data_IF_926617759778
#
_entry.id   IF_926617759778
#
_cell.length_a   1.000
_cell.length_b   1.000
_cell.length_c   1.000
_cell.angle_alpha   90.00
_cell.angle_beta   90.00
_cell.angle_gamma   90.00
#
_symmetry.space_group_name_H-M   'P 1'
#
loop_
_entity.id
_entity.type
_entity.pdbx_description
1 polymer ?
#
# COMPACT_ATOMS: atom_id res chain seq x y z
N UNK A 1 -19.33 -3.95 10.75
CA UNK A 1 -19.72 -2.89 9.32
C UNK A 1 -18.08 -2.60 9.49
N UNK A 2 -16.88 -2.26 8.32
CA UNK A 2 -15.90 -2.32 8.70
C UNK A 2 -16.01 -0.41 8.09
N UNK A 3 -14.93 -0.21 8.97
CA UNK A 3 -14.64 1.68 8.68
C UNK A 3 -14.36 2.18 6.82
N UNK A 4 -14.89 3.00 6.38
CA UNK A 4 -13.93 3.32 4.94
C UNK A 4 -13.01 3.53 5.37
N UNK A 5 -12.13 3.45 4.26
CA UNK A 5 -10.83 3.84 3.94
C UNK A 5 -10.83 4.97 2.92
N UNK A 6 -10.19 6.22 3.47
CA UNK A 6 -9.93 7.27 2.42
C UNK A 6 -8.81 7.51 2.61
N UNK A 7 -8.44 7.44 1.22
CA UNK A 7 -6.90 8.08 0.68
C UNK A 7 -6.73 9.60 0.39
N UNK A 8 -5.91 10.20 1.44
CA UNK A 8 -5.78 11.47 1.33
C UNK A 8 -4.92 11.56 0.08
N UNK A 9 -5.24 13.09 -0.45
CA UNK A 9 -4.62 14.12 -1.87
C UNK A 9 -3.36 13.43 -1.59
N UNK A 10 -2.30 13.72 -0.64
CA UNK A 10 -0.74 13.19 -0.84
C UNK A 10 -0.89 12.33 -0.91
N UNK A 11 -1.45 11.36 -0.73
CA UNK A 11 -1.39 9.58 -0.35
C UNK A 11 -1.78 9.19 -2.48
N UNK A 12 -2.81 9.87 -2.71
CA UNK A 12 -3.36 9.80 -3.91
C UNK A 12 -2.43 9.97 -5.70
N UNK A 13 -1.82 11.59 -4.76
CA UNK A 13 -0.50 11.40 -6.02
C UNK A 13 0.85 10.40 -5.76
N UNK A 14 0.94 10.19 -4.92
CA UNK A 14 2.32 9.21 -4.45
C UNK A 14 1.84 7.47 -5.36
N UNK A 15 0.39 7.33 -5.04
CA UNK A 15 -0.12 6.55 -5.57
C UNK A 15 0.49 5.90 -7.42
N UNK A 16 0.05 7.45 -8.13
CA UNK A 16 -0.14 7.86 -9.30
C UNK A 16 1.78 7.81 -9.67
N UNK A 17 2.73 8.38 -8.97
CA UNK A 17 3.99 8.07 -9.19
C UNK A 17 4.47 6.90 -8.85
N UNK A 18 4.27 5.95 -8.04
CA UNK A 18 4.62 4.86 -8.00
C UNK A 18 3.86 3.50 -8.45
N UNK A 19 3.20 3.70 -9.66
CA UNK A 19 2.14 2.88 -9.87
C UNK A 19 0.81 2.03 -9.14
N UNK A 20 0.94 2.42 -8.16
CA UNK A 20 0.10 1.33 -7.42
C UNK A 20 -1.68 1.87 -7.58
N UNK A 21 -2.99 1.20 -7.38
CA UNK A 21 -4.15 1.49 -8.21
C UNK A 21 -4.55 1.38 -6.57
N UNK A 22 -5.76 1.99 -6.59
CA UNK A 22 -6.70 2.63 -5.43
C UNK A 22 -7.21 0.97 -4.37
N UNK A 23 -7.50 -0.15 -5.48
CA UNK A 23 -7.70 -1.08 -4.54
C UNK A 23 -7.20 -2.00 -4.30
N UNK A 24 -5.35 -1.80 -4.77
CA UNK A 24 -4.28 -2.52 -4.29
C UNK A 24 -4.03 -1.91 -2.73
N UNK A 25 -3.72 -0.18 -2.26
CA UNK A 25 -3.90 0.42 -1.44
C UNK A 25 -4.88 -0.16 -0.32
N UNK A 26 -6.13 -0.41 -0.99
CA UNK A 26 -7.33 -0.48 0.32
C UNK A 26 -7.12 -1.76 0.25
N UNK A 27 -6.11 -2.74 -0.31
CA UNK A 27 -6.46 -4.16 0.06
C UNK A 27 -5.43 -4.09 0.84
N UNK A 28 -4.05 -3.58 0.58
CA UNK A 28 -2.49 -3.22 1.73
C UNK A 28 -3.21 -3.08 3.32
N UNK A 29 -4.23 -1.96 3.00
CA UNK A 29 -5.10 -1.54 4.39
C UNK A 29 -5.85 -2.43 4.85
N UNK A 30 -6.43 -3.72 4.42
CA UNK A 30 -7.50 -4.13 4.80
C UNK A 30 -7.15 -5.72 5.18
N UNK A 31 -5.91 -6.15 4.63
CA UNK A 31 -5.78 -7.52 4.73
C UNK A 31 -4.38 -7.65 5.10
N UNK A 32 -3.42 -6.65 4.89
CA UNK A 32 -2.26 -6.29 5.68
C UNK A 32 -2.23 -6.06 7.09
N UNK A 33 -0.97 -6.72 7.58
CA UNK A 33 -0.84 -6.73 9.80
C UNK A 33 -1.04 -5.68 10.03
N UNK A 34 -2.02 -4.97 10.98
CA UNK A 34 -1.49 -3.74 11.12
C UNK A 34 -0.28 -3.82 12.17
N UNK A 35 0.53 -3.07 12.10
CA UNK A 35 1.55 -2.82 12.71
C UNK A 35 1.44 -1.23 13.35
N UNK A 36 2.01 -0.82 14.86
CA UNK A 36 2.09 0.37 15.09
C UNK A 36 3.02 1.29 14.42
N UNK A 37 3.25 2.30 13.57
CA UNK A 37 3.88 3.29 13.04
C UNK A 37 3.99 4.91 14.24
N UNK A 38 4.97 5.26 13.47
CA UNK A 38 5.24 6.90 14.63
C UNK A 38 4.14 7.97 14.30
N UNK A 39 4.02 8.30 15.23
CA UNK A 39 2.81 9.81 16.04
C UNK A 39 1.58 8.82 15.99
N UNK A 40 0.81 7.42 16.70
CA UNK A 40 -0.02 7.07 16.69
C UNK A 40 -0.79 6.64 15.37
N UNK A 41 0.05 6.23 14.59
CA UNK A 41 -0.38 5.89 13.14
C UNK A 41 -0.08 4.25 13.07
N UNK A 42 -0.93 3.63 12.10
CA UNK A 42 -0.50 2.12 11.98
C UNK A 42 0.11 2.28 10.21
N UNK A 43 0.82 1.16 10.37
CA UNK A 43 1.64 0.32 8.63
C UNK A 43 0.86 -0.59 9.11
N UNK A 44 0.63 -1.25 7.13
CA UNK A 44 0.14 -2.56 7.14
C UNK A 44 1.09 -2.50 5.42
N UNK A 45 1.11 -4.14 5.02
CA UNK A 45 1.99 -4.38 4.14
C UNK A 45 1.20 -5.18 3.43
N UNK A 46 1.03 -5.62 2.17
CA UNK A 46 0.41 -6.73 1.34
C UNK A 46 1.29 -6.62 -0.26
N UNK A 47 1.33 -7.87 -0.63
CA UNK A 47 2.13 -8.44 -1.59
C UNK A 47 1.23 -8.74 -2.43
N UNK A 48 1.44 -8.74 -4.18
CA UNK A 48 0.71 -8.90 -4.58
C UNK A 48 1.47 -9.76 -6.10
N UNK A 49 1.09 -10.91 -6.90
CA UNK A 49 1.67 -11.26 -7.92
C UNK A 49 1.76 -10.13 -8.91
N UNK A 50 2.59 -9.68 -9.39
CA UNK A 50 2.56 -8.67 -10.43
C UNK A 50 2.64 -9.15 -11.93
N UNK A 51 3.87 -9.85 -12.30
CA UNK A 51 4.42 -10.66 -13.39
C UNK A 51 4.58 -9.76 -14.24
N UNK A 52 4.34 -7.87 -14.46
CA UNK A 52 4.16 -7.38 -15.64
C UNK A 52 5.56 -6.54 -15.81
N UNK A 53 5.55 -5.66 -16.42
CA UNK A 53 6.61 -4.59 -16.44
C UNK A 53 6.07 -3.07 -15.57
N UNK A 54 6.95 -3.22 -14.32
CA UNK A 54 6.86 -1.46 -13.82
C UNK A 54 6.67 -0.40 -14.38
N UNK A 55 5.40 0.19 -14.33
CA UNK A 55 5.23 1.26 -14.96
C UNK A 55 5.97 2.47 -15.02
N UNK A 56 6.84 2.15 -13.20
CA UNK A 56 8.08 3.15 -13.27
C UNK A 56 9.78 3.29 -13.94
N UNK A 57 9.73 1.99 -13.90
CA UNK A 57 11.41 1.17 -14.79
C UNK A 57 11.08 0.35 -16.05
N UNK A 58 10.17 0.06 -16.57
CA UNK A 58 9.63 -0.74 -17.56
C UNK A 58 10.53 -2.28 -17.06
N UNK A 59 10.83 -2.96 -16.17
CA UNK A 59 11.82 -3.95 -15.80
C UNK A 59 10.06 -5.24 -15.40
N UNK A 60 10.40 -6.40 -15.79
CA UNK A 60 9.00 -7.44 -15.24
C UNK A 60 9.44 -7.31 -13.85
N UNK A 61 8.80 -7.40 -13.10
CA UNK A 61 8.94 -8.14 -11.60
C UNK A 61 7.49 -8.86 -11.12
N UNK A 62 8.35 -10.08 -10.52
CA UNK A 62 7.19 -11.09 -10.06
C UNK A 62 6.23 -10.59 -9.16
N UNK A 63 6.80 -9.41 -8.24
CA UNK A 63 5.53 -9.30 -7.19
C UNK A 63 5.85 -7.77 -7.16
N UNK A 64 5.01 -7.35 -6.70
CA UNK A 64 4.73 -5.97 -6.08
C UNK A 64 4.29 -5.82 -4.79
N UNK A 65 5.09 -4.85 -3.79
CA UNK A 65 3.93 -4.95 -2.40
C UNK A 65 3.83 -3.36 -2.10
N UNK A 66 2.71 -3.15 -1.59
CA UNK A 66 2.13 -1.90 -1.25
C UNK A 66 2.30 -1.62 0.25
N UNK A 67 2.83 -0.66 0.72
CA UNK A 67 2.99 -0.20 1.91
C UNK A 67 2.19 0.88 2.55
N UNK A 68 1.13 0.50 3.18
CA UNK A 68 0.41 2.08 3.75
C UNK A 68 0.63 2.36 4.66
N UNK A 69 0.54 4.01 5.32
CA UNK A 69 0.48 4.30 6.70
C UNK A 69 -0.69 5.12 6.50
N UNK A 70 -1.55 5.06 7.80
CA UNK A 70 -2.18 5.29 7.98
C UNK A 70 -3.19 5.93 9.38
N UNK A 71 -4.13 6.64 9.37
CA UNK A 71 -4.63 6.41 10.73
C UNK A 71 -5.65 6.27 11.16
N UNK A 72 -6.38 5.62 12.14
CA UNK A 72 -7.50 5.25 12.74
C UNK A 72 -8.28 5.94 13.17
N UNK A 73 -8.92 6.94 12.53
CA UNK A 73 -10.18 7.59 13.50
C UNK A 73 -11.11 6.56 13.63
N UNK A 74 -12.03 7.41 14.49
CA UNK A 74 -13.37 6.73 15.09
C UNK A 74 -14.17 5.99 14.01
N UNK A 75 -14.42 7.13 12.53
CA UNK A 75 -15.66 6.19 11.49
C UNK A 75 -14.53 5.71 10.22
N UNK A 76 -13.59 6.14 10.19
CA UNK A 76 -12.63 6.16 8.84
C UNK A 76 -11.17 5.46 9.01
N UNK A 77 -10.68 5.34 8.29
CA UNK A 77 -9.09 5.04 7.84
C UNK A 77 -8.84 6.00 6.73
N UNK A 78 -7.28 6.58 7.63
CA UNK A 78 -6.90 7.72 6.48
C UNK A 78 -5.85 7.26 5.84
N UNK A 79 -5.43 6.96 4.55
CA UNK A 79 -4.51 6.54 4.12
C UNK A 79 -3.16 8.00 3.62
N UNK A 80 -2.43 8.09 4.12
CA UNK A 80 -1.57 9.18 4.38
C UNK A 80 -0.26 9.11 3.61
N UNK A 81 0.24 7.87 3.48
CA UNK A 81 1.26 7.48 2.67
C UNK A 81 1.07 6.08 2.16
N UNK A 82 1.52 5.90 0.46
CA UNK A 82 1.45 4.97 0.21
C UNK A 82 2.98 4.81 -0.32
N UNK A 83 4.07 3.79 -0.06
CA UNK A 83 4.82 3.04 -1.02
C UNK A 83 5.00 1.80 -1.46
N UNK A 84 5.75 1.88 -2.80
CA UNK A 84 5.27 0.77 -3.69
C UNK A 84 6.65 0.33 -3.69
N UNK A 85 6.98 -1.15 -3.69
CA UNK A 85 7.99 -2.20 -4.19
C UNK A 85 8.01 -2.91 -5.36
N UNK A 86 8.86 -3.19 -5.76
CA UNK A 86 8.87 -4.00 -7.39
C UNK A 86 10.01 -5.13 -6.76
N UNK A 87 9.95 -5.99 -6.72
CA UNK A 87 10.49 -7.21 -6.52
C UNK A 87 10.27 -8.68 -7.31
N UNK A 88 11.67 -9.70 -7.32
CA UNK A 88 11.64 -10.80 -8.06
C UNK A 88 12.18 -11.76 -6.91
N UNK A 89 12.31 -11.02 -6.09
CA UNK A 89 12.81 -12.18 -4.19
C UNK A 89 11.35 -12.63 -4.13
N UNK A 90 11.24 -14.18 -3.88
CA UNK A 90 10.61 -14.31 -2.86
C UNK A 90 10.26 -14.35 -1.42
N UNK A 91 9.62 -14.70 -0.53
CA UNK A 91 9.15 -14.06 0.87
C UNK A 91 10.69 -15.20 1.57
N UNK A 92 11.47 -14.21 2.41
CA UNK A 92 12.42 -14.96 2.84
C UNK A 92 12.20 -16.13 3.87
N UNK A 93 12.00 -17.51 3.67
CA UNK A 93 11.44 -18.16 4.81
C UNK A 93 11.81 -18.08 6.16
#
# INVERSE_FOLDING_TARGET
MKKPIVISWHARLQMQFRGAEETEVIEAARKGQWQPAKRGRFQAKWRFIFDKPSPITGVIYRFKEIEVIFAEESDEIIVLTVKVYYTNEGEKP
#
